data_IF_566412106124
#
_entry.id   IF_566412106124
#
_cell.length_a   1.000
_cell.length_b   1.000
_cell.length_c   1.000
_cell.angle_alpha   90.00
_cell.angle_beta   90.00
_cell.angle_gamma   90.00
#
_symmetry.space_group_name_H-M   'P 1'
#
loop_
_entity.id
_entity.type
_entity.pdbx_description
1 polymer ?
#
# COMPACT_ATOMS: atom_id res chain seq x y z
N UNK A 1 3.19 -4.98 4.08
CA UNK A 1 3.90 -4.10 4.29
C UNK A 1 4.99 -3.48 3.59
N UNK A 2 5.24 -2.47 3.66
CA UNK A 2 6.37 -1.82 2.49
C UNK A 2 7.93 -2.41 2.99
N UNK A 3 8.28 -3.14 1.99
CA UNK A 3 10.03 -3.77 2.62
C UNK A 3 10.63 -2.47 2.66
N UNK A 4 11.94 -2.07 3.62
CA UNK A 4 12.14 -1.29 4.35
C UNK A 4 13.46 -1.13 2.98
N UNK A 5 13.61 0.37 2.60
CA UNK A 5 14.88 0.57 1.81
C UNK A 5 16.74 -0.06 2.44
N UNK A 6 16.65 -1.01 1.44
CA UNK A 6 18.29 -1.42 1.89
C UNK A 6 19.07 -0.77 2.00
N UNK A 7 19.35 0.64 2.45
CA UNK A 7 19.98 1.53 3.43
C UNK A 7 19.33 1.90 4.48
N UNK A 8 20.07 2.27 5.21
CA UNK A 8 19.78 2.65 6.28
C UNK A 8 19.56 4.07 6.64
N UNK A 9 20.29 4.77 5.55
CA UNK A 9 20.71 6.51 5.54
C UNK A 9 20.66 7.14 4.28
N UNK A 10 20.03 8.12 3.81
CA UNK A 10 20.12 8.62 2.35
C UNK A 10 20.99 8.54 1.58
N UNK A 11 20.80 8.27 0.34
CA UNK A 11 21.52 8.13 -0.88
C UNK A 11 22.47 9.06 -1.06
N UNK A 12 23.91 8.80 -1.37
CA UNK A 12 24.16 9.95 -2.01
C UNK A 12 24.40 9.75 -3.81
N UNK A 13 24.77 11.21 -4.22
CA UNK A 13 24.23 11.17 -5.70
C UNK A 13 24.90 9.98 -6.47
N UNK A 14 26.47 9.57 -6.32
CA UNK A 14 27.06 8.47 -6.91
C UNK A 14 26.02 7.22 -6.31
N UNK A 15 25.51 6.96 -5.41
CA UNK A 15 25.62 5.69 -4.80
C UNK A 15 23.76 5.86 -6.03
N UNK A 16 22.74 6.66 -6.01
CA UNK A 16 21.82 6.94 -6.89
C UNK A 16 22.06 6.26 -8.42
N UNK A 17 23.06 6.65 -9.02
CA UNK A 17 23.29 6.25 -10.05
C UNK A 17 23.52 5.19 -10.89
N UNK A 18 24.07 4.03 -9.19
CA UNK A 18 24.28 2.92 -9.21
C UNK A 18 22.86 1.79 -9.07
N UNK A 19 21.82 2.52 -8.27
CA UNK A 19 21.08 2.13 -7.56
C UNK A 19 19.56 1.62 -8.81
N UNK A 20 19.31 1.83 -9.58
CA UNK A 20 18.01 2.02 -10.26
C UNK A 20 18.23 0.61 -11.13
N UNK A 21 19.16 -0.26 -11.12
CA UNK A 21 19.43 -1.53 -11.47
C UNK A 21 19.55 -2.71 -10.46
N UNK A 22 19.35 -2.50 -9.05
CA UNK A 22 19.46 -3.46 -8.10
C UNK A 22 17.75 -3.93 -7.80
N UNK A 23 17.38 -5.07 -7.89
CA UNK A 23 16.16 -5.79 -7.46
C UNK A 23 15.45 -5.51 -6.09
N UNK A 24 16.41 -4.97 -5.54
CA UNK A 24 16.02 -4.47 -4.14
C UNK A 24 15.22 -2.91 -3.68
N UNK A 25 15.86 -2.36 -4.45
CA UNK A 25 15.47 -0.74 -4.67
C UNK A 25 13.84 -0.88 -5.09
N UNK A 26 14.07 -1.99 -6.66
CA UNK A 26 12.78 -1.38 -7.52
C UNK A 26 11.34 -2.16 -6.90
N UNK A 27 11.80 -3.35 -5.45
CA UNK A 27 11.05 -3.82 -4.92
C UNK A 27 10.45 -2.60 -3.79
N UNK A 28 11.26 -2.27 -3.28
CA UNK A 28 11.25 -0.93 -2.42
C UNK A 28 10.21 0.24 -3.15
N UNK A 29 10.42 0.69 -4.58
CA UNK A 29 9.62 1.47 -4.95
C UNK A 29 8.22 1.11 -5.56
N UNK A 30 8.32 -0.44 -5.93
CA UNK A 30 6.71 -0.80 -6.43
C UNK A 30 6.08 -0.61 -5.05
N UNK A 31 6.60 -1.45 -4.03
CA UNK A 31 5.41 -1.65 -2.50
C UNK A 31 5.21 -0.34 -2.20
N UNK A 32 6.38 1.05 -2.02
CA UNK A 32 5.73 2.74 -2.01
C UNK A 32 4.97 2.94 -3.02
N UNK A 33 4.73 2.62 -4.35
CA UNK A 33 4.29 2.73 -5.18
C UNK A 33 2.82 2.69 -4.39
N UNK A 34 2.49 1.35 -4.56
CA UNK A 34 1.27 0.54 -3.98
C UNK A 34 0.77 0.70 -2.92
N UNK A 35 1.52 1.20 -1.69
CA UNK A 35 1.23 2.29 -0.74
C UNK A 35 0.65 3.47 -0.82
N UNK A 36 1.18 4.42 -1.31
CA UNK A 36 0.35 5.75 -1.78
C UNK A 36 -0.53 5.66 -3.09
N UNK A 37 -0.83 4.73 -3.86
CA UNK A 37 -1.91 4.72 -4.63
C UNK A 37 -2.62 4.30 -4.05
N UNK A 38 -3.10 3.44 -2.92
CA UNK A 38 -3.78 2.98 -1.98
C UNK A 38 -4.65 3.87 -1.21
N UNK A 39 -4.31 4.67 -0.90
CA UNK A 39 -4.16 5.79 -0.11
C UNK A 39 -5.59 6.74 -0.88
N UNK A 40 -5.96 6.55 -2.11
CA UNK A 40 -6.81 7.19 -3.04
C UNK A 40 -8.03 6.25 -3.31
N UNK A 41 -7.86 5.05 -3.31
CA UNK A 41 -8.64 4.22 -3.79
C UNK A 41 -9.91 4.66 -3.57
N UNK A 42 -11.05 4.26 -4.18
CA UNK A 42 -12.91 4.07 -3.69
C UNK A 42 -13.63 3.50 -4.95
N UNK A 43 -14.73 3.30 -4.45
CA UNK A 43 -15.42 1.94 -5.72
C UNK A 43 -16.38 1.85 -4.88
N UNK A 44 -17.00 0.66 -5.42
CA UNK A 44 -18.15 -0.16 -4.46
C UNK A 44 -17.92 -1.88 -3.92
N UNK A 45 -18.31 -2.02 -3.25
CA UNK A 45 -17.71 -3.26 -2.84
C UNK A 45 -17.08 -4.25 -3.51
N UNK A 46 -18.05 -4.96 -5.20
CA UNK A 46 -17.48 -5.53 -5.81
C UNK A 46 -16.09 -5.17 -5.98
N UNK A 47 -15.83 -3.69 -6.43
CA UNK A 47 -14.31 -3.11 -6.83
C UNK A 47 -13.22 -2.96 -5.65
N UNK A 48 -13.43 -3.89 -4.77
CA UNK A 48 -12.59 -3.59 -3.61
C UNK A 48 -11.63 -4.64 -3.97
N UNK A 49 -10.20 -3.85 -3.33
CA UNK A 49 -8.99 -4.50 -4.39
C UNK A 49 -9.14 -5.87 -3.53
N UNK A 50 -8.20 -7.15 -3.95
CA UNK A 50 -8.00 -8.13 -3.99
C UNK A 50 -6.27 -8.71 -3.55
N UNK A 51 -5.53 -7.67 -4.19
CA UNK A 51 -4.05 -7.83 -4.51
C UNK A 51 -3.42 -6.43 -3.77
N UNK A 52 -2.25 -6.86 -3.78
CA UNK A 52 -1.26 -5.87 -3.30
C UNK A 52 -2.39 -5.06 -1.67
N UNK A 53 -2.75 -5.80 -1.07
CA UNK A 53 -3.42 -5.13 -0.02
C UNK A 53 -1.88 -5.17 1.29
N UNK A 54 -2.60 -3.95 2.23
CA UNK A 54 -1.88 -4.04 3.35
C UNK A 54 -2.09 -3.72 4.86
N UNK A 55 -2.04 -4.11 5.52
CA UNK A 55 -2.80 -3.97 7.17
C UNK A 55 -3.38 -2.24 7.36
N UNK A 56 -4.02 -1.94 7.41
CA UNK A 56 -4.15 -0.15 7.22
C UNK A 56 -4.92 0.38 6.30
N UNK A 57 -4.60 -0.48 5.04
CA UNK A 57 -4.69 0.42 3.60
C UNK A 57 -6.53 0.73 3.77
N UNK A 58 -6.40 1.90 3.54
CA UNK A 58 -8.22 2.90 3.61
C UNK A 58 -8.65 2.05 1.94
N UNK A 59 -10.06 2.45 1.80
CA UNK A 59 -11.19 2.21 0.55
C UNK A 59 -11.73 2.77 1.15
N UNK A 60 -12.45 3.95 0.34
CA UNK A 60 -14.08 4.47 0.62
C UNK A 60 -14.69 3.32 -0.57
N UNK A 61 -15.49 2.51 0.50
CA UNK A 61 -16.70 2.02 -0.53
C UNK A 61 -17.76 2.94 -0.88
N UNK A 62 -18.38 2.71 -1.83
CA UNK A 62 -19.61 3.43 -2.44
C UNK A 62 -20.73 3.12 -2.19
N UNK A 63 -20.42 1.41 -2.14
CA UNK A 63 -21.96 0.68 -1.86
C UNK A 63 -22.12 0.90 -0.57
N UNK A 64 -21.45 0.82 0.55
CA UNK A 64 -21.65 1.34 2.11
C UNK A 64 -21.77 2.70 2.42
N UNK A 65 -21.48 3.40 2.08
CA UNK A 65 -20.99 5.07 1.75
C UNK A 65 -19.97 5.89 2.89
N UNK A 66 -19.02 4.65 3.24
CA UNK A 66 -18.24 4.89 4.14
C UNK A 66 -16.44 4.59 3.73
N UNK A 67 -15.75 4.78 4.53
CA UNK A 67 -14.18 4.36 4.79
C UNK A 67 -14.41 2.92 5.10
N UNK A 68 -13.34 1.92 4.57
CA UNK A 68 -13.04 0.80 5.46
C UNK A 68 -11.64 0.86 5.20
N UNK A 69 -11.41 -0.40 6.67
CA UNK A 69 -9.71 -0.59 6.52
C UNK A 69 -9.62 -2.01 5.98
N UNK A 70 -8.32 -2.49 5.45
CA UNK A 70 -7.59 -3.71 5.00
C UNK A 70 -6.73 -4.20 7.08
N UNK A 71 -8.15 -5.15 7.46
CA UNK A 71 -6.67 -5.72 8.75
C UNK A 71 -5.44 -6.63 8.49
N UNK A 72 -5.45 -6.66 7.44
CA UNK A 72 -4.14 -8.15 6.67
C UNK A 72 -5.13 -9.09 6.38
N UNK A 73 -6.55 -9.41 7.15
CA UNK A 73 -7.46 -10.77 6.19
C UNK A 73 -8.63 -10.70 5.92
N UNK A 74 -9.54 -9.36 5.97
CA UNK A 74 -10.55 -8.84 5.69
C UNK A 74 -10.87 -7.05 6.18
N UNK A 75 -11.32 -6.80 5.01
CA UNK A 75 -12.12 -5.43 5.38
C UNK A 75 -13.03 -5.27 6.38
N UNK A 76 -12.59 -4.47 7.35
CA UNK A 76 -13.66 -4.08 8.25
C UNK A 76 -14.03 -2.27 8.73
N UNK A 77 -15.20 -2.02 9.19
CA UNK A 77 -15.49 -0.73 9.35
C UNK A 77 -14.02 -0.50 10.40
N UNK A 78 -14.76 1.34 11.06
CA UNK A 78 -14.15 2.06 11.67
C UNK A 78 -14.48 1.24 13.24
N UNK A 79 -15.60 0.41 13.43
CA UNK A 79 -15.36 -0.85 14.49
C UNK A 79 -14.68 -2.09 14.74
N UNK A 80 -14.10 -2.34 13.59
CA UNK A 80 -13.64 -3.08 13.42
C UNK A 80 -13.99 -4.55 12.80
N UNK A 81 -15.61 -4.35 12.92
CA UNK A 81 -16.06 -5.33 12.00
C UNK A 81 -15.97 -5.57 10.86
N UNK A 82 -16.03 -6.61 10.35
CA UNK A 82 -16.04 -7.38 8.98
C UNK A 82 -17.05 -6.81 7.96
N UNK A 83 -16.92 -6.31 6.85
CA UNK A 83 -17.89 -6.04 6.05
C UNK A 83 -17.70 -6.05 4.58
#
# INVERSE_FOLDING_TARGET
>A
MIRPPPTRSPLTREQLNQMMASPEWLEFFSDAYFAIAGLQQSGTTANRPTKRLYTGMPYFDRTLGYQINYNGTAWVNSAGVVV
#
